data_IF_377329858196
#
_entry.id   IF_377329858196
#
_cell.length_a   1.000
_cell.length_b   1.000
_cell.length_c   1.000
_cell.angle_alpha   90.00
_cell.angle_beta   90.00
_cell.angle_gamma   90.00
#
_symmetry.space_group_name_H-M   'P 1'
#
loop_
_entity.id
_entity.type
_entity.pdbx_description
1 polymer ?
#
# COMPACT_ATOMS: atom_id res chain seq x y z
N UNK A 1 38.29 36.70 -0.79
CA UNK A 1 37.88 36.89 0.15
C UNK A 1 36.94 38.08 0.48
N UNK A 2 35.97 37.65 0.64
CA UNK A 2 34.70 38.87 0.99
C UNK A 2 35.26 39.53 2.46
N UNK A 3 35.16 40.80 2.46
CA UNK A 3 35.31 41.52 3.50
C UNK A 3 33.97 41.98 4.00
N UNK A 4 34.08 41.48 5.47
CA UNK A 4 32.66 41.61 6.41
C UNK A 4 31.60 42.55 5.82
N UNK A 5 32.66 43.83 5.73
CA UNK A 5 31.74 45.30 5.18
C UNK A 5 30.76 44.96 3.99
N UNK A 6 31.83 44.51 3.11
CA UNK A 6 30.70 43.60 1.66
C UNK A 6 29.57 43.27 1.97
N UNK A 7 29.95 42.20 3.00
CA UNK A 7 29.13 41.03 3.07
C UNK A 7 27.63 41.74 3.86
N UNK A 8 27.77 42.20 5.09
CA UNK A 8 26.84 43.49 5.48
C UNK A 8 26.05 44.28 4.39
N UNK A 9 26.78 44.67 3.37
CA UNK A 9 26.19 45.81 2.38
C UNK A 9 25.21 44.84 1.41
N UNK A 10 25.88 43.26 1.08
CA UNK A 10 24.79 42.63 0.48
C UNK A 10 23.75 42.41 1.01
N UNK A 11 23.84 41.54 2.85
CA UNK A 11 22.66 41.07 3.54
C UNK A 11 21.61 42.25 3.48
N UNK A 12 22.09 43.48 3.88
CA UNK A 12 21.25 44.49 3.71
C UNK A 12 20.14 45.20 1.97
N UNK A 13 21.35 44.45 1.31
CA UNK A 13 20.36 44.70 -0.47
C UNK A 13 19.76 43.40 -0.15
N UNK A 14 20.01 42.37 0.06
CA UNK A 14 19.07 41.14 0.06
C UNK A 14 17.61 41.26 0.86
N UNK A 15 17.55 41.59 1.87
CA UNK A 15 16.88 41.96 2.76
C UNK A 15 15.89 43.06 2.52
N UNK A 16 16.50 44.15 1.89
CA UNK A 16 15.42 45.13 1.10
C UNK A 16 14.29 44.93 -0.13
N UNK A 17 15.27 44.02 -0.93
CA UNK A 17 14.89 43.34 -2.08
C UNK A 17 13.65 42.30 -1.57
N UNK A 18 13.75 41.61 -0.24
CA UNK A 18 12.62 40.71 0.02
C UNK A 18 11.49 41.14 0.55
N UNK A 19 11.29 42.56 1.30
CA UNK A 19 10.65 43.09 1.73
C UNK A 19 9.61 43.82 0.90
N UNK A 20 10.00 44.42 -0.47
CA UNK A 20 9.99 45.15 -1.56
C UNK A 20 9.32 44.13 -2.39
N UNK A 21 9.40 43.06 -2.47
CA UNK A 21 8.84 41.71 -3.21
C UNK A 21 7.75 41.62 -2.25
N UNK A 22 7.17 41.12 -0.74
CA UNK A 22 6.44 41.24 0.32
C UNK A 22 5.64 42.30 -0.27
N UNK A 23 5.98 43.40 -0.57
CA UNK A 23 5.18 44.72 -0.48
C UNK A 23 4.06 45.01 -1.49
N UNK A 24 4.66 44.01 -2.66
CA UNK A 24 3.80 44.03 -4.28
C UNK A 24 2.94 43.31 -4.58
N UNK A 25 2.20 42.57 -3.80
CA UNK A 25 1.21 41.49 -3.70
C UNK A 25 0.07 41.78 -3.32
N UNK A 26 -0.91 42.43 -4.28
CA UNK A 26 -2.51 42.98 -3.59
C UNK A 26 -3.22 41.83 -3.57
N UNK A 27 -3.72 42.04 -2.38
CA UNK A 27 -4.68 40.83 -1.54
C UNK A 27 -6.19 40.66 -2.40
N UNK A 28 -6.14 39.37 -3.59
CA UNK A 28 -7.25 38.92 -4.10
C UNK A 28 -8.53 38.66 -2.82
N UNK A 29 -9.44 39.62 -2.71
CA UNK A 29 -10.61 39.52 -2.01
C UNK A 29 -11.57 38.59 -3.01
N UNK A 30 -12.02 36.84 -2.03
CA UNK A 30 -13.19 36.25 -2.39
C UNK A 30 -14.83 37.16 -2.18
N UNK A 31 -15.54 36.75 -3.40
CA UNK A 31 -16.80 37.04 -3.08
C UNK A 31 -17.78 36.08 -2.01
N UNK A 32 -18.26 36.64 -1.41
CA UNK A 32 -19.34 36.27 -0.69
C UNK A 32 -21.01 35.67 -1.00
N UNK A 33 -21.76 34.60 -0.72
CA UNK A 33 -22.54 34.46 -1.40
C UNK A 33 -23.73 35.31 -1.20
N UNK A 34 -24.77 35.96 -2.12
CA UNK A 34 -26.21 36.25 -2.18
C UNK A 34 -27.31 35.93 -2.07
N UNK A 35 -27.91 35.70 -1.23
CA UNK A 35 -29.27 35.04 -0.86
C UNK A 35 -30.37 35.72 -1.76
N UNK A 36 -31.10 34.70 -2.29
CA UNK A 36 -32.56 35.30 -3.05
C UNK A 36 -33.51 34.26 -3.61
N UNK A 37 -34.21 34.38 -3.33
CA UNK A 37 -35.80 33.95 -3.45
C UNK A 37 -36.93 34.52 -3.15
N UNK A 38 -37.92 35.05 -3.59
CA UNK A 38 -38.56 34.01 -4.33
C UNK A 38 -39.45 34.45 -5.12
N UNK A 39 -40.28 33.80 -6.39
CA UNK A 39 -41.49 34.02 -7.01
C UNK A 39 -41.62 34.50 -8.38
N UNK A 40 -42.22 33.16 -9.50
CA UNK A 40 -43.63 33.56 -9.87
C UNK A 40 -44.11 32.17 -10.40
N UNK A 41 -45.46 32.04 -10.66
CA UNK A 41 -46.07 30.78 -11.44
C UNK A 41 -46.36 31.29 -12.97
N UNK A 42 -46.34 30.07 -13.46
CA UNK A 42 -47.49 30.25 -14.26
C UNK A 42 -47.56 28.97 -15.36
N UNK A 43 -48.57 28.15 -15.22
CA UNK A 43 -49.62 27.29 -15.90
C UNK A 43 -48.84 25.90 -16.88
N UNK A 44 -49.70 24.85 -17.02
CA UNK A 44 -50.26 24.01 -17.81
C UNK A 44 -50.63 24.27 -19.38
N UNK A 45 -49.65 23.53 -19.88
CA UNK A 45 -50.86 22.71 -20.55
C UNK A 45 -50.35 21.61 -21.28
N UNK A 46 -51.11 20.60 -21.34
CA UNK A 46 -51.87 19.58 -21.48
C UNK A 46 -51.32 18.61 -22.78
N UNK A 47 -50.81 17.53 -22.87
CA UNK A 47 -51.12 16.08 -24.14
C UNK A 47 -50.73 14.81 -23.43
N UNK A 48 -51.84 14.36 -23.29
CA UNK A 48 -51.50 12.68 -22.84
C UNK A 48 -50.64 12.17 -24.06
N UNK A 49 -49.50 11.50 -23.51
CA UNK A 49 -49.26 10.05 -24.19
C UNK A 49 -48.52 9.41 -23.32
N UNK A 50 -49.29 7.84 -23.42
CA UNK A 50 -49.86 6.41 -22.28
C UNK A 50 -48.47 6.15 -22.33
N UNK A 51 -47.89 5.32 -21.07
CA UNK A 51 -47.46 4.47 -20.53
C UNK A 51 -45.20 4.48 -20.65
N UNK A 52 -44.79 4.14 -19.45
CA UNK A 52 -44.30 2.97 -18.98
C UNK A 52 -44.13 3.53 -17.62
N UNK A 53 -44.17 2.38 -16.78
CA UNK A 53 -43.84 2.17 -15.50
C UNK A 53 -42.20 3.11 -14.80
N UNK A 54 -42.97 3.68 -13.72
CA UNK A 54 -41.75 4.20 -12.99
C UNK A 54 -40.87 2.71 -11.34
N UNK A 55 -39.63 2.85 -11.67
CA UNK A 55 -39.09 3.09 -10.84
C UNK A 55 -38.32 3.57 -10.69
N UNK A 56 -38.59 4.48 -9.73
CA UNK A 56 -37.73 5.75 -8.88
C UNK A 56 -36.83 5.46 -7.99
N UNK A 57 -35.49 5.17 -9.07
CA UNK A 57 -33.96 4.55 -8.26
C UNK A 57 -33.70 5.19 -6.80
N UNK A 58 -33.75 4.60 -6.20
CA UNK A 58 -33.53 5.26 -4.72
C UNK A 58 -32.40 5.59 -4.13
N UNK A 59 -32.07 6.62 -4.44
CA UNK A 59 -30.85 7.51 -4.30
C UNK A 59 -30.23 6.68 -2.47
N UNK A 60 -29.04 6.08 -2.98
CA UNK A 60 -28.49 5.35 -2.01
C UNK A 60 -28.07 5.83 -1.37
N UNK A 61 -28.39 6.13 0.09
CA UNK A 61 -28.10 6.83 0.84
C UNK A 61 -27.06 6.44 1.38
N UNK A 62 -25.91 6.83 1.61
CA UNK A 62 -24.65 6.49 2.25
C UNK A 62 -24.44 5.91 3.54
N UNK A 63 -23.99 4.58 3.72
CA UNK A 63 -24.54 4.05 4.95
C UNK A 63 -23.83 4.61 6.37
N UNK A 64 -25.12 4.65 6.74
CA UNK A 64 -24.57 5.23 8.29
C UNK A 64 -23.00 5.09 8.91
N UNK A 65 -22.41 5.89 9.18
CA UNK A 65 -20.78 5.43 10.21
C UNK A 65 -20.92 4.19 10.81
N UNK A 66 -20.00 3.53 11.00
CA UNK A 66 -20.44 2.09 12.03
C UNK A 66 -20.34 2.64 12.88
N UNK A 67 -20.90 2.03 14.06
CA UNK A 67 -20.80 2.33 15.75
C UNK A 67 -19.16 1.93 15.81
N UNK A 68 -19.10 2.54 16.73
CA UNK A 68 -16.75 2.26 17.45
C UNK A 68 -17.19 0.34 17.43
N UNK A 69 -18.20 -0.25 17.79
CA UNK A 69 -18.14 -1.33 18.30
C UNK A 69 -18.05 -2.22 16.85
N UNK A 70 -18.55 -2.23 15.71
CA UNK A 70 -18.77 -2.85 14.15
C UNK A 70 -17.59 -3.78 14.44
N UNK A 71 -17.59 -4.72 14.00
CA UNK A 71 -16.39 -5.27 13.15
C UNK A 71 -15.62 -4.04 12.66
N UNK A 72 -14.16 -4.67 13.16
CA UNK A 72 -12.80 -3.35 12.69
C UNK A 72 -12.83 -3.60 11.25
N UNK A 73 -13.03 -4.80 10.26
CA UNK A 73 -13.60 -4.50 8.98
C UNK A 73 -14.31 -3.50 8.07
N UNK A 74 -15.49 -3.89 8.81
CA UNK A 74 -16.36 -2.69 8.58
C UNK A 74 -16.22 -0.91 8.47
N UNK A 75 -15.43 -1.17 9.82
CA UNK A 75 -14.72 0.14 10.21
C UNK A 75 -14.10 0.38 9.04
N UNK A 76 -12.65 -0.21 8.92
CA UNK A 76 -11.63 0.15 7.89
C UNK A 76 -12.70 0.29 6.68
N UNK A 77 -13.69 -0.88 5.92
CA UNK A 77 -14.33 -0.09 4.90
C UNK A 77 -14.69 1.06 4.42
N UNK A 78 -15.34 1.55 5.62
CA UNK A 78 -15.81 2.96 5.68
C UNK A 78 -15.10 4.05 6.00
N UNK A 79 -13.96 3.87 6.11
CA UNK A 79 -12.72 4.58 6.40
C UNK A 79 -11.94 4.94 4.82
N UNK A 80 -11.47 3.56 4.24
CA UNK A 80 -10.86 3.10 3.20
C UNK A 80 -11.12 3.04 2.40
N UNK A 81 -12.31 3.50 1.66
CA UNK A 81 -13.33 2.91 0.55
C UNK A 81 -12.49 2.27 -0.57
N UNK A 82 -13.04 1.17 -1.47
CA UNK A 82 -12.24 0.95 -2.23
C UNK A 82 -12.97 1.22 -3.77
N UNK A 83 -12.74 1.51 -4.36
CA UNK A 83 -12.97 1.82 -5.95
C UNK A 83 -11.86 1.65 -6.70
N UNK A 84 -12.42 0.20 -7.53
CA UNK A 84 -11.50 -1.16 -8.67
C UNK A 84 -11.32 0.13 -9.88
N UNK A 85 -12.21 1.08 -10.63
CA UNK A 85 -12.31 2.14 -11.48
C UNK A 85 -11.26 3.28 -11.20
N UNK A 86 -10.46 3.88 -10.14
CA UNK A 86 -9.55 4.20 -9.95
C UNK A 86 -8.17 4.05 -10.55
N UNK A 87 -7.01 5.27 -10.64
CA UNK A 87 -6.00 4.79 -11.02
C UNK A 87 -5.19 4.24 -10.13
N UNK A 88 -4.08 3.46 -10.15
CA UNK A 88 -3.03 2.93 -9.18
C UNK A 88 -2.48 4.64 -8.94
N UNK A 89 -2.40 5.03 -7.64
CA UNK A 89 -1.56 5.65 -7.37
C UNK A 89 0.05 6.30 -7.57
N UNK A 90 0.22 7.09 -8.01
CA UNK A 90 1.62 7.24 -8.44
C UNK A 90 2.67 7.64 -7.85
N UNK A 91 2.74 7.08 -6.10
CA UNK A 91 3.24 6.73 -4.74
C UNK A 91 4.07 5.22 -5.12
N UNK A 92 5.24 5.64 -4.84
CA UNK A 92 6.15 4.82 -3.90
C UNK A 92 6.80 4.97 -2.78
N UNK A 93 6.51 3.94 -2.27
CA UNK A 93 6.62 4.13 -0.10
C UNK A 93 8.01 2.90 -0.15
N UNK A 94 9.03 3.33 0.47
CA UNK A 94 9.77 2.64 1.40
C UNK A 94 10.04 2.92 2.77
N UNK A 95 10.68 2.30 3.90
CA UNK A 95 10.74 2.46 4.69
C UNK A 95 12.31 2.43 5.43
N UNK A 96 12.91 2.89 6.20
CA UNK A 96 14.19 2.87 6.85
C UNK A 96 14.52 3.44 8.32
N UNK A 97 15.24 3.62 8.86
CA UNK A 97 15.67 4.13 9.70
C UNK A 97 16.18 5.71 9.46
N UNK A 98 16.02 6.14 8.34
CA UNK A 98 17.05 7.10 8.20
C UNK A 98 16.72 8.04 6.61
N UNK A 99 15.86 9.14 5.99
CA UNK A 99 16.16 9.73 4.64
C UNK A 99 16.81 8.99 3.90
N UNK A 100 17.34 8.97 2.97
CA UNK A 100 17.88 9.45 1.63
C UNK A 100 19.38 10.52 2.01
N UNK A 101 18.94 11.81 2.20
CA UNK A 101 19.30 12.64 2.37
C UNK A 101 19.78 13.00 4.14
N UNK A 102 20.03 11.95 4.62
CA UNK A 102 20.45 11.67 6.12
C UNK A 102 22.40 11.55 5.65
N UNK A 103 23.12 11.75 6.48
CA UNK A 103 24.65 11.26 6.00
C UNK A 103 24.88 9.85 6.81
N UNK A 104 23.83 9.20 7.64
CA UNK A 104 23.61 7.69 8.08
C UNK A 104 22.76 7.08 7.79
N UNK A 105 22.36 7.50 6.12
CA UNK A 105 21.63 6.15 5.28
C UNK A 105 23.17 5.39 4.49
N UNK A 106 22.53 4.44 4.35
CA UNK A 106 23.68 3.16 4.23
C UNK A 106 24.28 3.54 3.05
N UNK A 107 25.57 3.76 2.50
CA UNK A 107 26.08 3.77 0.78
C UNK A 107 25.71 3.03 0.38
N UNK A 108 25.71 1.24 0.70
CA UNK A 108 24.93 -0.03 0.17
C UNK A 108 23.54 0.35 -0.28
N UNK A 109 22.52 1.02 0.25
CA UNK A 109 21.05 1.41 -0.18
C UNK A 109 20.94 2.50 -1.21
N UNK A 110 22.23 3.47 -1.17
CA UNK A 110 21.34 4.19 -2.02
C UNK A 110 21.37 3.53 -3.62
N UNK A 111 22.01 2.49 -4.43
CA UNK A 111 21.93 2.68 -5.94
C UNK A 111 20.05 1.53 -5.79
N UNK A 112 19.92 0.43 -4.75
CA UNK A 112 18.65 -0.26 -4.53
C UNK A 112 17.45 0.78 -4.72
N UNK A 113 17.59 2.41 -3.39
CA UNK A 113 17.20 3.46 -3.45
C UNK A 113 16.52 4.13 -4.66
N UNK A 114 17.51 4.63 -5.04
CA UNK A 114 17.60 5.53 -6.31
C UNK A 114 17.15 5.06 -7.58
N UNK A 115 17.04 3.39 -7.62
CA UNK A 115 16.47 2.60 -8.70
C UNK A 115 15.13 3.17 -8.88
N UNK A 116 14.63 3.02 -8.05
CA UNK A 116 13.06 3.46 -8.25
C UNK A 116 12.82 5.02 -8.48
N UNK A 117 13.13 6.04 -7.96
CA UNK A 117 13.36 7.35 -8.89
C UNK A 117 13.32 7.42 -10.21
N UNK A 118 14.52 6.78 -10.63
CA UNK A 118 15.64 6.74 -11.45
C UNK A 118 14.46 6.06 -12.67
N UNK A 119 13.60 4.95 -12.71
CA UNK A 119 12.79 4.10 -13.39
C UNK A 119 11.66 4.81 -13.44
N UNK A 120 11.26 5.03 -12.12
CA UNK A 120 9.64 6.23 -12.16
C UNK A 120 9.59 7.53 -12.07
N UNK A 121 10.29 8.42 -12.98
CA UNK A 121 10.17 9.99 -13.01
C UNK A 121 8.94 10.45 -12.76
N UNK A 122 7.59 10.04 -13.39
CA UNK A 122 6.46 10.52 -12.64
C UNK A 122 5.63 10.30 -11.14
N UNK A 123 6.46 9.62 -10.64
CA UNK A 123 6.18 8.93 -9.43
C UNK A 123 6.57 10.25 -7.94
N UNK A 124 5.73 9.51 -6.89
CA UNK A 124 6.51 10.58 -5.53
C UNK A 124 7.31 9.53 -5.05
N UNK A 125 8.83 9.53 -4.90
CA UNK A 125 8.93 8.40 -4.44
C UNK A 125 9.50 8.84 -2.68
N UNK A 126 9.15 8.00 -1.62
CA UNK A 126 9.25 8.49 -0.39
C UNK A 126 9.67 7.34 0.89
N UNK A 127 10.72 7.42 1.23
CA UNK A 127 11.68 6.64 2.10
C UNK A 127 10.85 7.49 3.48
N UNK A 128 10.10 6.68 4.25
CA UNK A 128 9.51 7.10 5.93
C UNK A 128 10.68 6.77 6.90
N UNK A 129 11.10 7.72 7.60
CA UNK A 129 12.31 7.21 8.81
C UNK A 129 10.96 6.87 9.60
N UNK A 130 11.97 5.92 10.72
CA UNK A 130 11.20 5.25 11.85
C UNK A 130 10.78 5.98 12.46
N UNK A 131 11.15 7.13 12.88
CA UNK A 131 10.78 8.22 13.92
C UNK A 131 9.57 9.45 13.60
N UNK A 132 9.08 8.74 11.83
CA UNK A 132 7.86 9.42 11.15
C UNK A 132 6.59 8.88 11.03
N UNK A 133 6.99 7.25 11.01
CA UNK A 133 6.00 6.28 10.60
C UNK A 133 4.90 6.20 11.57
N UNK A 134 5.19 6.27 12.97
CA UNK A 134 4.50 6.34 14.34
C UNK A 134 3.27 7.20 14.17
N UNK A 135 3.80 8.67 13.44
CA UNK A 135 3.11 9.79 13.65
C UNK A 135 1.62 10.19 12.26
N UNK A 136 2.50 9.53 11.27
CA UNK A 136 2.18 9.02 9.94
C UNK A 136 0.87 8.13 10.21
N UNK A 137 0.97 7.26 10.62
CA UNK A 137 0.04 6.02 10.91
C UNK A 137 -1.41 6.38 12.35
N UNK A 138 -0.51 7.35 13.01
CA UNK A 138 -2.10 8.07 13.60
C UNK A 138 -2.66 9.31 12.94
N UNK A 139 -1.68 9.46 11.92
CA UNK A 139 -2.53 10.50 11.18
C UNK A 139 -3.66 10.22 10.63
N UNK A 140 -3.04 8.59 9.40
CA UNK A 140 -3.89 8.37 8.34
C UNK A 140 -5.11 7.70 9.10
N UNK A 141 -4.73 6.87 10.46
CA UNK A 141 -5.79 5.87 11.20
C UNK A 141 -6.17 6.33 12.12
N UNK A 142 -6.40 7.85 12.70
CA UNK A 142 -7.00 8.66 13.94
C UNK A 142 -8.52 8.28 13.47
N UNK A 143 -9.54 7.95 12.76
CA UNK A 143 -10.73 7.78 13.29
C UNK A 143 -10.81 5.81 13.27
N UNK A 144 -9.39 5.16 13.12
CA UNK A 144 -9.28 3.93 13.71
C UNK A 144 -8.37 3.42 14.83
N UNK A 145 -8.56 3.90 16.17
CA UNK A 145 -7.69 4.08 16.58
C UNK A 145 -7.09 2.40 17.06
N UNK A 146 -7.69 1.46 17.31
CA UNK A 146 -7.05 0.12 17.06
C UNK A 146 -6.36 0.29 16.38
N UNK A 147 -5.78 0.36 15.38
CA UNK A 147 -5.04 0.46 14.40
C UNK A 147 -3.69 0.95 14.87
N UNK A 148 -3.77 1.89 15.56
CA UNK A 148 -2.64 2.55 15.57
C UNK A 148 -2.10 1.91 17.27
N UNK A 149 -3.04 2.11 18.07
CA UNK A 149 -3.02 1.29 19.19
C UNK A 149 -1.93 -0.41 18.88
N UNK A 150 -2.64 -1.30 18.35
CA UNK A 150 -1.93 -2.21 17.56
C UNK A 150 -0.40 -2.05 17.02
N UNK A 151 -0.29 -0.66 16.13
CA UNK A 151 1.19 -0.61 16.12
C UNK A 151 2.06 -0.30 16.69
N UNK A 152 1.62 0.95 17.60
CA UNK A 152 2.02 1.25 18.77
C UNK A 152 2.84 -0.16 19.75
N UNK A 153 1.95 -0.80 20.03
CA UNK A 153 1.75 -2.01 21.10
C UNK A 153 3.19 -3.27 20.46
N UNK A 154 3.63 -3.22 19.38
CA UNK A 154 4.50 -3.98 18.37
C UNK A 154 6.04 -3.91 19.19
N UNK A 155 6.68 -4.72 19.41
CA UNK A 155 7.80 -4.94 20.26
C UNK A 155 9.50 -4.79 19.57
N UNK A 156 9.13 -5.43 18.58
CA UNK A 156 9.85 -5.37 17.20
C UNK A 156 9.91 -4.41 16.16
N UNK A 157 10.78 -3.56 15.59
CA UNK A 157 10.53 -2.38 14.40
C UNK A 157 10.23 -3.78 13.71
N UNK A 158 10.98 -4.46 13.01
CA UNK A 158 10.40 -5.91 12.14
C UNK A 158 9.07 -5.58 11.62
N UNK A 159 8.84 -6.29 12.86
CA UNK A 159 7.23 -6.37 13.13
C UNK A 159 6.31 -5.14 12.81
N UNK A 160 6.33 -3.68 12.99
CA UNK A 160 6.21 -2.52 12.45
C UNK A 160 6.35 -2.02 11.02
N UNK A 161 7.92 -2.43 10.38
CA UNK A 161 7.61 -2.90 8.93
C UNK A 161 7.02 -3.56 8.15
N UNK A 162 6.60 -4.75 8.57
CA UNK A 162 5.97 -5.72 8.03
C UNK A 162 4.42 -4.97 7.53
N UNK A 163 4.01 -4.35 8.89
CA UNK A 163 2.53 -3.79 9.10
C UNK A 163 2.26 -2.56 8.55
N UNK A 164 3.46 -1.41 8.21
CA UNK A 164 3.40 -0.15 7.64
C UNK A 164 3.18 -0.27 6.14
N UNK A 165 3.62 -1.27 5.44
CA UNK A 165 3.18 -1.52 4.12
C UNK A 165 1.99 -1.53 4.14
N UNK A 166 1.20 -2.49 4.84
CA UNK A 166 -0.26 -2.68 4.40
C UNK A 166 -0.93 -1.78 5.21
N UNK A 167 -0.40 -0.73 5.67
CA UNK A 167 -1.03 0.46 6.43
C UNK A 167 -1.27 1.49 5.52
N UNK A 168 0.18 1.77 4.74
CA UNK A 168 -0.01 3.16 3.72
C UNK A 168 -0.34 2.89 2.75
N UNK A 169 -0.62 1.06 2.19
CA UNK A 169 -1.25 0.64 0.73
C UNK A 169 -2.61 0.63 0.84
N UNK A 170 -2.64 0.67 2.27
CA UNK A 170 -4.54 0.45 2.57
C UNK A 170 -5.10 2.07 2.14
N UNK A 171 -4.30 2.49 2.85
CA UNK A 171 -4.66 4.37 3.38
C UNK A 171 -4.48 5.30 1.96
N UNK A 172 -3.05 4.90 0.95
CA UNK A 172 -2.49 6.19 -0.26
C UNK A 172 -2.13 5.37 -1.30
N UNK A 173 -2.46 3.52 -1.42
CA UNK A 173 -2.31 2.90 -2.19
C UNK A 173 -0.80 3.35 -3.29
N UNK A 174 -0.50 2.95 -4.23
CA UNK A 174 0.76 3.03 -5.08
C UNK A 174 1.39 1.49 -4.49
N UNK A 175 2.73 1.73 -4.38
CA UNK A 175 3.75 0.58 -4.40
C UNK A 175 4.50 0.86 -3.57
N UNK A 176 4.16 -0.03 -2.84
CA UNK A 176 5.46 -0.49 -1.17
C UNK A 176 6.91 -1.42 -1.92
N UNK A 177 7.77 -0.59 -1.48
CA UNK A 177 9.09 -1.93 -1.87
C UNK A 177 9.66 -1.66 -0.34
N UNK A 178 10.63 -2.71 -0.23
CA UNK A 178 11.71 -3.05 1.09
C UNK A 178 12.76 -2.12 0.29
N UNK A 179 13.60 -1.42 1.58
CA UNK A 179 14.70 -0.35 1.07
C UNK A 179 15.87 -1.54 0.43
N UNK A 180 16.21 -2.65 0.46
CA UNK A 180 17.15 -3.15 0.38
C UNK A 180 16.56 -3.75 -1.29
N UNK A 181 15.77 -3.16 -2.14
CA UNK A 181 14.94 -3.95 -3.36
C UNK A 181 15.60 -2.61 -4.65
N UNK A 182 15.89 -3.05 -5.81
CA UNK A 182 16.35 -2.43 -7.19
C UNK A 182 14.86 -2.76 -7.81
N UNK A 183 14.60 -1.70 -8.09
CA UNK A 183 13.77 -1.62 -9.71
C UNK A 183 14.45 -1.93 -10.89
N UNK A 184 14.13 -3.22 -11.19
CA UNK A 184 15.25 -3.13 -12.92
C UNK A 184 13.97 -3.05 -13.59
N UNK A 185 12.57 -2.81 -13.48
CA UNK A 185 11.95 -2.23 -14.51
C UNK A 185 11.22 -1.35 -14.03
N UNK A 186 10.03 -0.49 -14.93
CA UNK A 186 9.30 0.73 -14.11
C UNK A 186 8.04 -0.30 -13.89
N UNK A 187 7.04 0.20 -13.34
CA UNK A 187 5.68 -0.60 -13.09
C UNK A 187 4.91 -0.44 -13.88
N UNK A 188 5.08 0.32 -15.34
CA UNK A 188 3.90 0.88 -16.65
C UNK A 188 4.47 -0.55 -17.07
N UNK A 189 5.53 -1.46 -17.02
CA UNK A 189 6.03 -2.62 -17.88
C UNK A 189 5.68 -4.38 -16.99
N UNK A 190 5.00 -4.35 -15.55
CA UNK A 190 5.05 -5.45 -15.11
C UNK A 190 3.88 -5.89 -15.58
N UNK A 191 2.88 -5.36 -16.09
CA UNK A 191 1.43 -5.87 -16.90
C UNK A 191 1.36 -5.64 -18.41
N UNK A 192 1.10 -6.66 -19.24
CA UNK A 192 0.76 -6.75 -20.64
C UNK A 192 -0.16 -5.04 -20.73
N UNK A 193 0.39 -4.56 -21.86
CA UNK A 193 -0.70 -3.71 -22.52
C UNK A 193 -1.80 -3.44 -22.73
N UNK A 194 -2.44 -4.66 -23.15
CA UNK A 194 -3.59 -5.57 -23.87
C UNK A 194 -4.56 -5.54 -22.20
N UNK A 195 -3.78 -5.51 -21.17
CA UNK A 195 -4.77 -5.57 -20.32
C UNK A 195 -5.44 -4.20 -19.64
N UNK A 196 -6.24 -4.29 -19.43
CA UNK A 196 -7.07 -3.38 -19.24
C UNK A 196 -6.98 -3.15 -17.26
N UNK A 197 -6.36 -1.73 -17.11
CA UNK A 197 -5.88 -1.49 -15.79
C UNK A 197 -7.16 -1.19 -15.10
N UNK A 198 -8.23 -1.01 -15.41
CA UNK A 198 -9.22 -0.26 -14.64
C UNK A 198 -10.07 -1.76 -14.44
N UNK A 199 -9.45 -2.57 -14.65
CA UNK A 199 -9.67 -3.57 -14.03
C UNK A 199 -9.16 -4.55 -12.80
N UNK A 200 -7.97 -4.12 -12.74
CA UNK A 200 -6.43 -4.78 -11.59
C UNK A 200 -6.58 -3.40 -10.62
N UNK A 201 -7.23 -4.22 -9.57
CA UNK A 201 -6.97 -3.71 -7.91
C UNK A 201 -5.78 -3.65 -7.25
N UNK A 202 -4.89 -4.51 -7.25
CA UNK A 202 -3.27 -5.08 -6.78
C UNK A 202 -2.64 -5.86 -7.39
N UNK A 203 -0.93 -5.93 -7.65
CA UNK A 203 -0.43 -6.37 -8.43
C UNK A 203 0.39 -7.27 -7.57
N UNK A 204 0.35 -8.67 -7.19
CA UNK A 204 1.70 -9.03 -6.38
C UNK A 204 2.86 -10.34 -7.06
N UNK A 205 3.75 -10.59 -6.20
CA UNK A 205 4.61 -11.42 -7.60
C UNK A 205 4.45 -13.11 -6.55
N UNK A 206 5.02 -14.14 -6.61
CA UNK A 206 5.37 -15.11 -6.11
C UNK A 206 6.97 -14.94 -5.22
N UNK A 207 7.22 -15.37 -4.23
CA UNK A 207 8.43 -14.76 -3.83
C UNK A 207 8.74 -16.46 -3.75
N UNK A 208 8.51 -17.24 -3.12
CA UNK A 208 8.65 -18.75 -3.40
C UNK A 208 7.71 -19.47 -3.53
N UNK A 209 8.25 -20.77 -3.97
CA UNK A 209 7.63 -21.65 -4.66
C UNK A 209 8.33 -23.28 -4.36
N UNK A 210 8.60 -23.25 -3.30
CA UNK A 210 9.42 -24.53 -2.80
C UNK A 210 8.66 -25.66 -2.82
N UNK A 211 9.28 -26.42 -3.84
CA UNK A 211 8.96 -28.08 -4.14
C UNK A 211 9.68 -29.02 -4.07
N UNK A 212 9.92 -29.18 -2.43
CA UNK A 212 10.59 -30.26 -1.62
C UNK A 212 10.07 -30.56 -0.48
N UNK A 213 9.62 -31.70 0.21
CA UNK A 213 9.18 -32.41 1.39
C UNK A 213 9.37 -31.62 2.83
N UNK A 214 10.58 -30.98 2.51
CA UNK A 214 11.01 -30.11 4.09
C UNK A 214 10.58 -28.65 3.38
N UNK A 215 10.27 -28.43 2.96
CA UNK A 215 9.77 -26.61 2.61
C UNK A 215 9.28 -26.05 3.93
N UNK A 216 8.52 -26.80 4.96
CA UNK A 216 8.30 -26.61 5.99
C UNK A 216 9.00 -25.99 6.78
N UNK A 217 10.05 -26.55 7.10
CA UNK A 217 11.20 -25.89 8.16
C UNK A 217 11.74 -24.46 7.48
N UNK A 218 11.19 -24.48 6.22
CA UNK A 218 12.32 -22.92 6.17
C UNK A 218 11.01 -22.04 5.80
N UNK A 219 10.20 -22.21 4.66
CA UNK A 219 8.83 -21.29 4.29
C UNK A 219 7.62 -21.76 5.14
N UNK A 220 7.19 -20.39 5.40
CA UNK A 220 5.42 -20.70 5.82
C UNK A 220 4.65 -21.05 5.42
N UNK A 221 4.59 -21.41 4.17
CA UNK A 221 3.53 -21.36 2.71
C UNK A 221 4.20 -22.47 1.82
N UNK A 222 3.60 -23.18 1.01
CA UNK A 222 4.09 -24.02 0.43
C UNK A 222 4.58 -23.24 -0.57
N UNK A 223 3.52 -22.08 -1.25
CA UNK A 223 3.33 -20.65 -1.87
C UNK A 223 3.86 -19.58 -1.27
N UNK A 224 4.37 -18.78 -1.19
CA UNK A 224 4.68 -17.29 -0.73
C UNK A 224 4.32 -16.63 -1.25
N UNK A 225 3.06 -15.60 -1.26
CA UNK A 225 3.07 -14.53 -2.22
C UNK A 225 4.46 -13.33 -1.52
N UNK A 226 4.72 -12.70 -2.32
CA UNK A 226 5.85 -11.43 -2.31
C UNK A 226 5.16 -10.60 -1.40
N UNK A 227 5.70 -10.44 -0.21
CA UNK A 227 5.05 -9.06 0.84
C UNK A 227 6.22 -7.67 0.83
N UNK A 228 7.14 -8.13 0.48
CA UNK A 228 8.43 -7.08 0.27
C UNK A 228 8.33 -6.16 -0.70
N UNK A 229 7.33 -6.43 -1.26
CA UNK A 229 7.34 -5.23 -2.91
C UNK A 229 5.82 -5.59 -3.54
N UNK A 230 4.57 -4.52 -3.29
CA UNK A 230 3.23 -4.88 -3.81
C UNK A 230 2.67 -3.90 -4.01
N UNK A 231 2.19 -3.31 -4.99
CA UNK A 231 1.05 -2.73 -5.61
C UNK A 231 -0.25 -2.77 -5.75
N UNK A 232 -0.98 -2.06 -5.42
CA UNK A 232 -2.46 -1.99 -4.99
C UNK A 232 -2.93 -0.11 -5.63
N UNK A 233 -4.50 -0.69 -4.78
CA UNK A 233 -5.20 0.76 -5.06
C UNK A 233 -5.52 1.37 -3.30
N UNK A 234 -5.72 2.01 -3.14
CA UNK A 234 -6.07 2.58 -1.49
C UNK A 234 -7.18 1.68 -1.24
N UNK A 235 -7.70 1.15 -0.58
CA UNK A 235 -8.86 0.81 0.07
C UNK A 235 -9.13 -1.04 -0.35
N UNK A 236 -7.71 -1.42 -0.89
CA UNK A 236 -7.86 -2.63 -1.72
C UNK A 236 -8.77 -4.11 -0.76
N UNK A 237 -9.55 -4.64 -1.05
CA UNK A 237 -9.59 -5.51 0.01
C UNK A 237 -8.72 -6.78 1.05
N UNK A 238 -7.50 -7.10 0.27
CA UNK A 238 -6.71 -7.82 0.59
C UNK A 238 -6.34 -6.75 1.71
N UNK A 239 -5.54 -5.86 1.52
CA UNK A 239 -4.91 -4.91 2.28
C UNK A 239 -5.82 -4.46 3.71
N UNK A 240 -7.05 -4.15 3.55
CA UNK A 240 -8.02 -4.48 4.53
C UNK A 240 -8.34 -5.45 5.28
N UNK A 241 -7.92 -6.83 4.68
CA UNK A 241 -8.49 -7.83 5.48
C UNK A 241 -6.76 -8.23 6.36
N UNK A 242 -5.91 -8.18 5.92
CA UNK A 242 -4.60 -8.16 6.67
C UNK A 242 -4.11 -7.17 7.31
N UNK A 243 -4.65 -6.12 7.43
CA UNK A 243 -4.74 -4.77 8.49
C UNK A 243 -5.59 -5.47 9.84
N UNK A 244 -6.78 -5.71 9.47
CA UNK A 244 -7.92 -6.05 10.27
C UNK A 244 -7.25 -7.33 11.26
N UNK A 245 -7.06 -7.96 10.51
CA UNK A 245 -6.31 -9.59 11.37
C UNK A 245 -4.87 -9.19 11.68
N UNK A 246 -3.96 -8.68 11.12
CA UNK A 246 -2.59 -7.96 12.38
C UNK A 246 -3.06 -7.07 13.31
N UNK A 247 -4.05 -6.85 13.42
CA UNK A 247 -4.46 -5.53 14.44
C UNK A 247 -5.81 -6.48 15.05
N UNK A 248 -6.22 -6.94 15.35
CA UNK A 248 -6.96 -7.60 16.20
C UNK A 248 -5.71 -9.07 16.69
N UNK A 249 -5.14 -10.01 16.13
CA UNK A 249 -4.26 -10.66 16.59
C UNK A 249 -2.81 -9.72 17.56
N UNK A 250 -2.50 -8.70 17.55
CA UNK A 250 -1.99 -7.66 18.25
C UNK A 250 -2.95 -7.59 19.30
N UNK A 251 -3.53 -6.88 19.31
CA UNK A 251 -4.38 -6.83 20.99
C UNK A 251 -4.63 -7.50 21.76
N UNK A 252 -5.13 -9.04 20.67
CA UNK A 252 -5.09 -9.87 21.60
C UNK A 252 -3.93 -10.42 22.51
N UNK A 253 -2.82 -10.74 21.98
CA UNK A 253 -1.18 -10.76 22.43
C UNK A 253 -0.97 -9.77 23.22
N UNK A 254 -1.57 -8.75 23.14
CA UNK A 254 -1.12 -7.65 24.03
C UNK A 254 -2.09 -7.67 25.47
N UNK A 255 -3.35 -8.26 25.17
CA UNK A 255 -4.00 -8.25 26.36
C UNK A 255 -3.60 -9.61 26.92
N UNK A 256 -3.27 -10.43 26.47
CA UNK A 256 -2.56 -11.90 26.71
C UNK A 256 -1.29 -11.59 27.18
N UNK A 257 -0.77 -10.47 27.58
CA UNK A 257 0.73 -10.39 28.03
C UNK A 257 1.64 -10.98 27.02
N UNK A 258 1.35 -11.55 26.32
CA UNK A 258 2.79 -12.65 25.15
C UNK A 258 3.20 -11.77 24.12
N UNK A 259 3.13 -10.62 23.76
CA UNK A 259 3.40 -9.59 23.20
C UNK A 259 5.10 -9.22 23.39
N UNK A 260 6.45 -10.05 23.82
CA UNK A 260 7.38 -9.69 24.03
C UNK A 260 8.87 -9.76 23.13
N UNK A 261 9.73 -9.04 23.47
CA UNK A 261 10.64 -9.26 22.50
C UNK A 261 11.41 -10.62 22.72
N UNK A 262 12.07 -11.31 21.73
CA UNK A 262 12.70 -12.57 21.89
C UNK A 262 12.35 -14.32 22.01
N UNK A 263 11.49 -14.34 21.67
CA UNK A 263 10.92 -15.78 20.93
C UNK A 263 9.95 -15.52 20.11
N UNK A 264 10.09 -14.82 18.98
CA UNK A 264 9.23 -14.24 17.65
C UNK A 264 9.73 -15.24 16.81
N UNK A 265 10.68 -15.66 16.55
CA UNK A 265 11.38 -16.81 14.46
C UNK A 265 10.53 -16.93 13.86
N UNK A 266 9.60 -18.12 14.23
CA UNK A 266 7.97 -18.45 13.71
C UNK A 266 7.48 -17.40 13.59
N UNK A 267 7.24 -16.77 15.00
CA UNK A 267 6.17 -15.76 15.03
C UNK A 267 6.17 -14.53 13.85
N UNK A 268 6.64 -14.03 13.73
CA UNK A 268 7.27 -12.85 12.41
C UNK A 268 6.68 -13.47 11.46
N UNK A 269 7.26 -14.58 10.44
CA UNK A 269 6.61 -14.96 9.44
C UNK A 269 4.71 -15.04 9.72
N UNK A 270 4.55 -15.76 10.41
CA UNK A 270 3.20 -16.33 10.62
C UNK A 270 2.28 -14.89 10.82
N UNK A 271 2.78 -13.87 11.54
CA UNK A 271 2.21 -12.86 12.61
C UNK A 271 1.75 -11.86 11.31
N UNK A 272 3.06 -11.22 11.18
CA UNK A 272 3.05 -9.84 9.94
C UNK A 272 4.06 -10.14 8.79
N UNK A 273 4.22 -11.10 8.66
CA UNK A 273 5.29 -11.61 7.46
C UNK A 273 4.82 -12.02 6.23
N UNK A 274 5.36 -13.12 5.60
CA UNK A 274 4.58 -13.52 4.44
C UNK A 274 3.72 -15.07 4.52
N UNK A 275 3.60 -15.52 5.99
CA UNK A 275 2.53 -16.63 5.89
C UNK A 275 0.98 -15.92 6.37
N UNK A 276 1.02 -14.74 6.91
CA UNK A 276 -0.10 -14.33 7.29
C UNK A 276 -0.33 -13.07 5.92
N UNK A 277 0.49 -12.55 5.19
CA UNK A 277 -0.27 -12.14 3.65
C UNK A 277 -0.51 -13.49 3.03
N UNK A 278 0.40 -14.04 2.72
CA UNK A 278 0.01 -15.30 1.83
C UNK A 278 -1.53 -15.94 2.14
N UNK A 279 -2.04 -16.25 3.19
CA UNK A 279 -3.35 -16.22 3.32
C UNK A 279 -4.13 -14.90 3.88
N UNK A 280 -3.73 -14.30 3.77
CA UNK A 280 -4.82 -12.73 3.09
C UNK A 280 -5.42 -12.73 1.90
N UNK A 281 -4.16 -13.19 0.69
CA UNK A 281 -4.38 -12.85 -0.63
C UNK A 281 -5.12 -14.65 -1.01
N UNK A 282 -4.91 -15.35 -0.10
CA UNK A 282 -5.65 -16.87 -0.45
C UNK A 282 -7.56 -16.67 0.05
N UNK A 283 -7.51 -15.87 0.93
CA UNK A 283 -8.61 -15.78 1.54
C UNK A 283 -9.84 -14.85 0.83
N UNK A 284 -8.92 -13.69 -0.23
CA UNK A 284 -9.76 -13.05 -1.10
C UNK A 284 -9.77 -13.97 -1.87
N UNK A 285 -9.21 -14.72 -2.73
CA UNK A 285 -9.44 -15.42 -3.88
C UNK A 285 -10.34 -16.61 -3.61
N UNK A 286 -11.09 -16.64 -2.58
CA UNK A 286 -12.23 -17.34 -2.08
C UNK A 286 -12.79 -16.92 -1.32
N UNK A 287 -13.02 -15.68 -1.42
CA UNK A 287 -14.01 -15.20 -0.53
C UNK A 287 -15.16 -14.62 -1.59
N UNK A 288 -16.63 -15.25 -0.68
CA UNK A 288 -17.83 -15.03 -1.57
C UNK A 288 -18.46 -13.83 -1.82
N UNK A 289 -18.22 -12.80 -0.71
CA UNK A 289 -18.55 -11.63 -1.28
C UNK A 289 -18.05 -10.84 -2.19
N UNK A 290 -16.84 -11.34 -2.59
CA UNK A 290 -15.87 -10.59 -4.27
C UNK A 290 -16.15 -11.95 -4.82
N UNK A 291 -16.55 -12.91 -5.18
CA UNK A 291 -16.05 -13.88 -5.99
C UNK A 291 -17.53 -14.46 -5.70
N UNK A 292 -17.98 -14.66 -7.32
CA UNK A 292 -19.26 -15.62 -7.55
C UNK A 292 -18.71 -17.01 -7.63
N UNK A 293 -18.86 -18.03 -6.48
CA UNK A 293 -18.75 -19.34 -5.91
C UNK A 293 -20.10 -20.06 -6.03
N UNK A 294 -20.05 -20.67 -6.95
CA UNK A 294 -21.24 -21.81 -6.96
C UNK A 294 -21.92 -22.54 -6.13
N UNK A 295 -23.05 -22.60 -5.60
CA UNK A 295 -23.61 -23.52 -4.17
C UNK A 295 -23.23 -24.75 -4.89
N UNK A 296 -22.36 -26.00 -3.90
CA UNK A 296 -21.75 -27.19 -4.04
C UNK A 296 -19.87 -27.32 -5.06
N UNK A 297 -19.63 -25.79 -5.11
CA UNK A 297 -18.51 -25.72 -5.92
C UNK A 297 -17.11 -26.41 -4.98
N UNK A 298 -16.74 -27.29 -5.88
CA UNK A 298 -15.62 -27.47 -4.80
C UNK A 298 -13.76 -26.93 -4.91
N UNK A 299 -14.23 -25.43 -5.71
CA UNK A 299 -13.25 -24.72 -6.75
C UNK A 299 -12.67 -23.61 -5.87
N UNK A 300 -11.98 -24.06 -4.84
CA UNK A 300 -11.10 -23.54 -3.87
C UNK A 300 -9.32 -23.07 -4.35
N UNK A 301 -9.21 -21.95 -4.61
CA UNK A 301 -8.14 -20.76 -5.32
C UNK A 301 -7.16 -21.32 -4.36
N UNK A 302 -5.85 -22.53 -4.71
CA UNK A 302 -5.09 -22.77 -3.59
C UNK A 302 -3.26 -22.95 -4.45
N UNK A 303 -2.69 -23.16 -3.54
CA UNK A 303 -1.25 -22.74 -4.17
C UNK A 303 -0.87 -24.03 -5.49
N UNK A 304 -1.89 -24.68 -5.78
CA UNK A 304 -1.40 -25.74 -6.84
C UNK A 304 -1.97 -24.95 -8.33
N UNK A 305 -2.70 -23.81 -7.65
CA UNK A 305 -3.27 -22.79 -8.48
C UNK A 305 -1.77 -22.18 -9.70
N UNK A 306 -0.63 -21.73 -8.47
CA UNK A 306 -0.07 -20.59 -9.08
C UNK A 306 1.43 -21.52 -9.03
N UNK A 307 1.42 -22.79 -8.62
CA UNK A 307 3.20 -23.30 -8.52
C UNK A 307 3.74 -23.47 -10.02
N UNK A 308 4.79 -23.26 -9.88
CA UNK A 308 5.87 -23.41 -11.59
C UNK A 308 4.90 -22.66 -12.43
N UNK A 309 4.34 -21.22 -11.96
CA UNK A 309 3.70 -20.50 -12.47
C UNK A 309 4.96 -19.59 -13.73
N UNK A 310 5.11 -19.01 -14.89
CA UNK A 310 5.74 -18.69 -16.10
C UNK A 310 5.65 -17.38 -16.12
N UNK A 311 4.06 -16.87 -16.31
CA UNK A 311 3.43 -15.81 -16.74
C UNK A 311 2.98 -15.27 -15.59
N UNK A 312 1.96 -14.53 -15.64
CA UNK A 312 0.86 -13.67 -15.11
C UNK A 312 0.02 -14.51 -15.18
N UNK A 313 -0.75 -14.37 -13.99
CA UNK A 313 -2.44 -14.89 -13.45
C UNK A 313 -3.10 -14.15 -12.76
N UNK A 314 -4.57 -13.72 -13.44
CA UNK A 314 -5.23 -12.87 -13.12
C UNK A 314 -6.58 -13.71 -12.47
N UNK A 315 -6.36 -13.38 -11.28
CA UNK A 315 -7.81 -14.04 -10.30
C UNK A 315 -8.64 -12.65 -9.72
N UNK A 316 -10.01 -12.50 -10.02
CA UNK A 316 -10.67 -10.89 -10.11
C UNK A 316 -10.01 -10.15 -10.29
N UNK A 317 -9.48 -9.05 -9.67
CA UNK A 317 -9.01 -7.49 -10.08
C UNK A 317 -7.69 -7.97 -10.00
N UNK A 318 -6.98 -9.07 -9.38
CA UNK A 318 -5.59 -9.40 -8.68
C UNK A 318 -4.84 -10.16 -9.75
N UNK A 319 -3.56 -9.17 -10.35
CA UNK A 319 -2.53 -10.17 -11.33
C UNK A 319 -1.33 -10.30 -10.08
N UNK A 320 -1.22 -11.86 -10.24
CA UNK A 320 -0.36 -12.27 -9.61
C UNK A 320 0.72 -12.86 -10.92
N UNK A 321 2.12 -12.09 -9.72
CA UNK A 321 3.46 -12.38 -11.33
C UNK A 321 4.24 -13.64 -10.53
N UNK A 322 4.89 -14.65 -11.81
CA UNK A 322 5.60 -15.39 -11.36
C UNK A 322 7.05 -15.33 -10.45
N UNK A 323 7.76 -16.29 -10.08
CA UNK A 323 8.75 -15.91 -8.93
C UNK A 323 9.97 -14.99 -9.77
N UNK A 324 9.93 -15.29 -10.91
CA UNK A 324 10.85 -14.45 -11.73
C UNK A 324 10.74 -13.11 -11.81
N UNK A 325 9.53 -12.92 -11.36
CA UNK A 325 9.25 -11.14 -11.68
C UNK A 325 9.59 -10.94 -10.51
N UNK A 326 9.63 -10.75 -9.30
CA UNK A 326 9.96 -10.51 -7.93
C UNK A 326 11.01 -10.92 -7.49
N UNK A 327 11.55 -12.43 -7.23
CA UNK A 327 12.58 -13.26 -6.97
C UNK A 327 13.37 -13.49 -8.20
N UNK A 328 14.02 -12.85 -8.78
CA UNK A 328 14.96 -13.16 -10.33
C UNK A 328 16.34 -13.80 -9.70
N UNK A 329 17.17 -14.22 -10.01
CA UNK A 329 18.29 -14.53 -9.53
C UNK A 329 18.77 -15.16 -8.38
N UNK A 330 17.61 -15.64 -7.70
CA UNK A 330 17.84 -16.54 -6.69
C UNK A 330 17.83 -18.32 -7.06
N UNK A 331 18.54 -18.37 -7.82
CA UNK A 331 18.89 -20.07 -8.36
C UNK A 331 18.17 -21.33 -8.07
N UNK A 332 16.70 -20.89 -7.27
CA UNK A 332 16.09 -22.08 -7.02
C UNK A 332 14.31 -21.94 -7.27
N UNK A 333 13.79 -22.62 -7.18
CA UNK A 333 12.27 -22.72 -7.27
C UNK A 333 12.18 -22.49 -8.65
N UNK A 334 12.59 -22.88 -9.59
CA UNK A 334 12.15 -21.90 -11.18
C UNK A 334 12.49 -20.64 -11.70
N UNK A 335 13.00 -19.94 -10.63
CA UNK A 335 13.51 -18.25 -10.88
C UNK A 335 14.30 -18.05 -12.22
N UNK A 336 14.06 -17.30 -13.00
CA UNK A 336 14.94 -16.83 -14.29
C UNK A 336 16.07 -15.87 -13.12
N UNK A 337 17.07 -15.56 -14.03
CA UNK A 337 18.16 -14.82 -13.99
C UNK A 337 17.42 -13.40 -14.07
N UNK A 338 18.65 -12.10 -13.55
CA UNK A 338 17.90 -10.87 -13.14
C UNK A 338 17.92 -10.00 -14.74
N UNK A 339 18.06 -10.14 -15.72
CA UNK A 339 18.23 -9.84 -17.42
C UNK A 339 17.03 -10.89 -18.08
N UNK A 340 16.67 -11.57 -16.93
CA UNK A 340 14.99 -12.15 -17.21
C UNK A 340 13.86 -10.99 -17.90
N UNK A 341 12.66 -11.19 -19.19
CA UNK A 341 12.17 -10.40 -19.51
C UNK A 341 11.16 -9.85 -18.83
N UNK A 342 10.81 -11.13 -17.79
CA UNK A 342 10.20 -10.88 -16.82
C UNK A 342 10.19 -10.43 -15.29
N UNK A 343 11.91 -10.49 -15.34
CA UNK A 343 12.50 -9.61 -14.14
C UNK A 343 12.50 -8.32 -14.12
N UNK A 344 11.50 -7.96 -12.84
CA UNK A 344 11.18 -6.51 -12.95
C UNK A 344 11.48 -6.23 -10.80
N UNK A 345 11.95 -6.98 -10.46
CA UNK A 345 12.57 -6.14 -9.35
C UNK A 345 13.53 -7.22 -8.21
N UNK A 346 14.12 -6.76 -7.83
CA UNK A 346 15.56 -7.62 -7.38
C UNK A 346 15.66 -7.22 -6.11
N UNK A 347 15.34 -8.83 -4.65
CA UNK A 347 15.48 -7.85 -3.51
C UNK A 347 16.95 -8.78 -2.95
N UNK A 348 17.34 -7.76 -2.84
CA UNK A 348 19.12 -8.25 -2.10
C UNK A 348 19.28 -8.71 -0.82
N UNK A 349 18.38 -9.53 -0.34
CA UNK A 349 17.92 -10.25 1.45
C UNK A 349 19.57 -9.55 2.14
N UNK A 350 19.23 -8.71 2.40
CA UNK A 350 20.81 -7.70 3.02
C UNK A 350 20.36 -8.33 5.04
N UNK A 351 19.25 -8.58 5.14
CA UNK A 351 18.81 -9.55 6.29
C UNK A 351 19.05 -8.30 7.55
N UNK A 352 19.40 -6.94 7.13
CA UNK A 352 19.75 -6.48 8.57
C UNK A 352 19.36 -6.13 9.50
N UNK A 353 18.20 -6.33 9.65
CA UNK A 353 17.29 -6.59 10.84
C UNK A 353 17.60 -7.70 11.85
N UNK A 354 18.16 -9.17 11.32
CA UNK A 354 18.52 -9.69 12.26
C UNK A 354 19.81 -9.69 13.14
N UNK A 355 20.80 -8.69 12.23
CA UNK A 355 21.95 -8.56 13.69
C UNK A 355 21.90 -7.17 14.21
N UNK A 356 20.70 -6.35 14.20
CA UNK A 356 20.68 -5.46 14.79
C UNK A 356 19.33 -5.52 15.89
N UNK A 357 19.45 -5.49 17.11
CA UNK A 357 18.35 -5.09 18.22
C UNK A 357 17.52 -4.41 17.90
N UNK A 358 18.48 -2.93 17.45
CA UNK A 358 17.45 -1.47 17.09
C UNK A 358 16.74 -1.39 15.46
N UNK A 359 16.69 -2.97 14.73
CA UNK A 359 15.52 -2.99 13.58
C UNK A 359 14.67 -4.25 14.02
#
# INVERSE_FOLDING_TARGET
MLTFRKSLFAAVLLITFIVYLRSSHPASSLPSPNSASPGHSYNEDQTKGVQKGGDKDTVQQLPLMPPPTAPLRDRLRYHFSYDLEAKFPAYIWQTWKYTPSSMFFSESLRDPESSWSELHPGFVHEVIPDDTQRHLIKYLFGAVPDVYEAYDSMPLPVLKADFFRYLILLARGGIYSDIDTTALKPASDWLPSELDLATVGAVVGIEADPDRPDWHDWYARRIQFCQWTIQAKPGHPIMRDIVAHITEETLRMKKAGILKVGKMDKTVMEYTGPGAWTDAVFRYFNDPDYFNIEPGSTLNVTYEDFTNQQGYKKVGDVVVLPITSFSPGVHQMGAGDVDDPMAFVKHHFGGTWKDDPSL
#
